data_IF_942038595241
#
_entry.id   IF_942038595241
#
_cell.length_a   1.000
_cell.length_b   1.000
_cell.length_c   1.000
_cell.angle_alpha   90.00
_cell.angle_beta   90.00
_cell.angle_gamma   90.00
#
_symmetry.space_group_name_H-M   'P 1'
#
loop_
_entity.id
_entity.type
_entity.pdbx_description
1 polymer ?
#
# COMPACT_ATOMS: atom_id res chain seq x y z
N UNK A 1 -2.70 15.72 75.86
CA UNK A 1 -2.10 14.56 74.85
C UNK A 1 -3.38 14.66 73.62
N UNK A 2 -3.80 15.49 73.16
CA UNK A 2 -5.02 15.72 72.04
C UNK A 2 -4.16 14.64 70.73
N UNK A 3 -5.31 13.57 70.61
CA UNK A 3 -4.47 12.40 69.77
C UNK A 3 -5.84 13.19 68.24
N UNK A 4 -5.23 13.82 67.18
CA UNK A 4 -5.42 14.21 66.24
C UNK A 4 -5.69 13.15 65.49
N UNK A 5 -7.49 12.98 64.97
CA UNK A 5 -7.85 12.07 64.49
C UNK A 5 -7.48 12.77 62.92
N UNK A 6 -6.39 12.48 61.89
CA UNK A 6 -6.40 12.51 60.55
C UNK A 6 -7.08 11.63 59.67
N UNK A 7 -8.55 12.36 59.17
CA UNK A 7 -8.79 11.89 58.21
C UNK A 7 -8.21 11.94 56.86
N UNK A 8 -7.92 10.16 56.74
CA UNK A 8 -6.85 9.42 55.55
C UNK A 8 -7.82 9.84 54.32
N UNK A 9 -8.32 10.43 54.15
CA UNK A 9 -9.03 10.71 52.53
C UNK A 9 -8.28 10.96 51.34
N UNK A 10 -7.90 9.32 51.33
CA UNK A 10 -6.93 9.06 49.94
C UNK A 10 -7.78 9.50 48.89
N UNK A 11 -7.37 10.43 47.71
CA UNK A 11 -8.22 11.29 46.63
C UNK A 11 -8.33 9.54 45.69
N UNK A 12 -9.68 9.20 45.83
CA UNK A 12 -10.51 8.70 44.62
C UNK A 12 -9.62 8.59 43.35
N UNK A 13 -8.95 7.81 42.43
CA UNK A 13 -8.11 7.69 41.21
C UNK A 13 -9.86 7.75 40.50
N UNK A 14 -9.88 9.24 40.27
CA UNK A 14 -11.68 9.63 39.31
C UNK A 14 -10.95 9.39 37.55
N UNK A 15 -11.78 7.91 37.73
CA UNK A 15 -12.25 7.19 36.34
C UNK A 15 -11.91 8.80 34.94
N UNK A 16 -10.95 9.28 34.95
CA UNK A 16 -11.28 10.40 33.87
C UNK A 16 -11.08 10.68 32.30
N UNK A 17 -11.68 8.97 32.20
CA UNK A 17 -11.58 8.83 30.99
C UNK A 17 -13.25 8.23 30.44
N UNK A 18 -13.53 7.90 32.13
CA UNK A 18 -15.15 7.87 31.86
C UNK A 18 -16.02 9.13 31.93
N UNK A 19 -15.06 10.25 31.85
CA UNK A 19 -15.56 12.00 32.21
C UNK A 19 -15.91 12.25 30.65
N UNK A 20 -15.02 11.64 29.62
CA UNK A 20 -15.19 12.33 28.43
C UNK A 20 -16.31 11.30 28.01
N UNK A 21 -16.62 12.26 26.78
CA UNK A 21 -18.26 12.39 26.17
C UNK A 21 -17.89 11.09 24.87
N UNK A 22 -19.11 10.34 24.11
CA UNK A 22 -19.07 9.32 23.60
C UNK A 22 -18.75 9.69 22.23
N UNK A 23 -18.35 10.96 21.89
CA UNK A 23 -17.65 10.87 20.20
C UNK A 23 -16.13 10.74 20.50
N UNK A 24 -15.85 11.57 21.61
CA UNK A 24 -14.27 11.10 22.22
C UNK A 24 -13.72 10.01 22.39
N UNK A 25 -14.76 9.37 23.12
CA UNK A 25 -14.58 7.68 23.58
C UNK A 25 -14.64 6.87 22.23
N UNK A 26 -15.75 7.07 21.19
CA UNK A 26 -15.68 6.33 19.96
C UNK A 26 -14.26 6.89 19.19
N UNK A 27 -13.62 8.03 18.89
CA UNK A 27 -12.40 8.36 18.31
C UNK A 27 -11.41 7.46 18.87
N UNK A 28 -10.96 6.94 20.60
CA UNK A 28 -10.43 6.47 20.86
C UNK A 28 -10.18 5.21 20.46
N UNK A 29 -11.34 4.57 20.23
CA UNK A 29 -11.83 3.05 20.08
C UNK A 29 -11.48 2.55 18.51
N UNK A 30 -11.40 3.86 18.01
CA UNK A 30 -11.50 3.72 16.44
C UNK A 30 -9.96 3.78 16.10
N UNK A 31 -9.32 3.94 16.86
CA UNK A 31 -7.50 4.49 16.67
C UNK A 31 -6.85 2.57 17.00
N UNK A 32 -7.48 1.87 18.00
CA UNK A 32 -7.20 0.56 18.43
C UNK A 32 -7.47 -0.20 17.64
N UNK A 33 -7.23 -1.80 18.02
CA UNK A 33 -7.62 -3.02 16.68
C UNK A 33 -9.06 -3.31 18.05
N UNK A 34 -10.04 -3.83 16.50
CA UNK A 34 -11.02 -4.21 17.26
C UNK A 34 -11.01 -5.18 18.12
N UNK A 35 -9.83 -6.20 18.49
CA UNK A 35 -10.59 -7.10 19.81
C UNK A 35 -9.87 -6.17 21.05
N UNK A 36 -8.83 -5.22 21.11
CA UNK A 36 -8.57 -3.76 21.93
C UNK A 36 -9.77 -3.28 22.68
N UNK A 37 -10.92 -2.47 21.17
CA UNK A 37 -11.96 -1.71 21.54
C UNK A 37 -12.97 -2.83 22.03
N UNK A 38 -13.20 -3.99 21.63
CA UNK A 38 -14.09 -4.73 22.48
C UNK A 38 -13.90 -4.98 23.73
N UNK A 39 -12.53 -5.66 24.07
CA UNK A 39 -12.30 -5.60 25.59
C UNK A 39 -12.61 -4.36 26.63
N UNK A 40 -12.26 -3.43 25.71
CA UNK A 40 -13.27 -1.88 26.92
C UNK A 40 -14.26 -2.06 27.48
N UNK A 41 -15.07 -3.03 26.28
CA UNK A 41 -16.15 -2.86 27.25
C UNK A 41 -16.23 -3.42 28.34
N UNK A 42 -15.62 -4.33 29.65
CA UNK A 42 -15.31 -4.34 30.79
C UNK A 42 -15.39 -3.27 31.77
N UNK A 43 -14.79 -2.33 31.47
CA UNK A 43 -14.76 -1.26 32.11
C UNK A 43 -15.71 -0.42 33.00
N UNK A 44 -16.75 -0.52 32.07
CA UNK A 44 -18.21 -0.39 32.31
C UNK A 44 -19.06 -0.61 31.45
N UNK A 45 -20.60 -0.87 32.25
CA UNK A 45 -22.02 -0.40 31.79
C UNK A 45 -21.98 0.39 30.52
N UNK A 46 -21.25 1.39 30.45
CA UNK A 46 -21.32 2.57 29.21
C UNK A 46 -20.14 2.19 28.32
N UNK A 47 -19.24 1.52 28.29
CA UNK A 47 -18.07 1.22 27.53
C UNK A 47 -18.36 -0.18 27.03
N UNK A 48 -19.64 -1.25 27.35
CA UNK A 48 -19.95 -2.21 27.15
C UNK A 48 -20.85 -2.48 25.65
N UNK A 49 -20.99 -0.72 25.28
CA UNK A 49 -21.84 -0.85 24.27
C UNK A 49 -21.56 0.13 22.85
N UNK A 50 -20.00 1.16 23.65
CA UNK A 50 -19.13 1.84 22.74
C UNK A 50 -18.59 1.40 21.08
N UNK A 51 -18.29 -0.19 21.27
CA UNK A 51 -17.27 -0.48 20.06
C UNK A 51 -18.30 -0.74 19.46
N UNK A 52 -19.72 -1.16 19.61
CA UNK A 52 -20.75 -1.45 18.64
C UNK A 52 -21.20 -0.27 18.05
N UNK A 53 -21.09 1.07 18.48
CA UNK A 53 -21.08 2.25 17.41
C UNK A 53 -20.17 3.00 16.51
N UNK A 54 -19.22 2.21 16.58
CA UNK A 54 -18.03 2.18 15.53
C UNK A 54 -18.86 2.82 14.33
N UNK A 55 -18.57 3.48 13.61
CA UNK A 55 -18.51 3.72 12.14
C UNK A 55 -17.90 2.98 11.37
N UNK A 56 -16.28 3.80 11.42
CA UNK A 56 -15.21 2.77 10.87
C UNK A 56 -14.49 1.47 11.58
N UNK A 57 -15.06 0.42 11.01
CA UNK A 57 -14.83 -0.97 11.65
C UNK A 57 -13.66 -1.69 10.59
N UNK A 58 -12.56 -1.86 11.20
CA UNK A 58 -11.83 -2.57 10.68
C UNK A 58 -11.54 -4.41 11.74
N UNK A 59 -11.74 -5.25 10.56
CA UNK A 59 -11.61 -6.97 11.04
C UNK A 59 -10.29 -7.12 10.07
N UNK A 60 -8.98 -7.27 11.15
CA UNK A 60 -7.90 -7.64 10.37
C UNK A 60 -7.90 -9.35 11.30
N UNK A 61 -7.53 -10.10 9.96
CA UNK A 61 -7.37 -11.54 10.95
C UNK A 61 -6.27 -11.46 11.66
N UNK A 62 -5.10 -11.06 11.84
CA UNK A 62 -3.85 -11.10 12.02
C UNK A 62 -3.78 -10.39 13.45
N UNK A 63 -4.72 -9.66 13.61
CA UNK A 63 -5.32 -8.84 15.23
C UNK A 63 -5.69 -10.58 16.36
N UNK A 64 -5.79 -11.57 15.17
CA UNK A 64 -6.49 -12.62 16.41
C UNK A 64 -5.22 -13.79 16.22
N UNK A 65 -4.63 -13.85 15.63
CA UNK A 65 -3.40 -14.44 15.75
C UNK A 65 -2.75 -14.53 17.72
N UNK A 66 -1.62 -15.41 17.84
CA UNK A 66 -0.50 -15.10 18.65
C UNK A 66 0.28 -14.19 18.97
N UNK A 67 0.41 -13.70 19.61
CA UNK A 67 1.85 -12.31 19.96
C UNK A 67 2.98 -13.66 20.75
N UNK A 68 4.24 -13.55 20.57
CA UNK A 68 4.69 -13.49 18.99
C UNK A 68 4.05 -13.97 17.95
N UNK A 69 3.54 -13.13 16.69
CA UNK A 69 3.40 -14.25 15.32
C UNK A 69 4.05 -15.19 15.18
N UNK A 70 3.25 -16.11 15.12
CA UNK A 70 4.10 -17.66 14.91
C UNK A 70 4.67 -17.21 13.26
N UNK A 71 6.44 -18.05 12.63
CA UNK A 71 6.63 -17.76 11.47
C UNK A 71 7.60 -18.82 11.19
N UNK A 72 6.82 -19.80 10.13
CA UNK A 72 5.87 -19.07 9.86
C UNK A 72 4.40 -19.59 9.89
N UNK A 73 3.38 -19.03 9.37
CA UNK A 73 2.25 -19.07 10.15
C UNK A 73 1.67 -19.95 9.24
N UNK A 74 1.58 -21.46 9.61
CA UNK A 74 0.88 -22.22 10.01
C UNK A 74 -1.18 -22.47 9.74
N UNK A 75 -1.27 -23.80 8.82
CA UNK A 75 -3.01 -23.27 8.42
C UNK A 75 -3.58 -23.62 9.67
N UNK A 76 -3.22 -24.22 10.77
CA UNK A 76 -4.20 -23.94 12.26
C UNK A 76 -4.45 -22.58 12.50
N UNK A 77 -3.02 -21.89 12.50
CA UNK A 77 -3.63 -20.77 13.09
C UNK A 77 -3.92 -20.14 12.00
N UNK A 78 -4.00 -19.80 11.11
CA UNK A 78 -4.99 -19.12 9.87
C UNK A 78 -6.53 -19.86 10.10
N UNK A 79 -6.59 -20.66 10.06
CA UNK A 79 -8.20 -21.39 10.56
C UNK A 79 -8.61 -20.52 11.61
N UNK A 80 -8.17 -20.77 13.15
CA UNK A 80 -8.17 -20.30 14.21
C UNK A 80 -8.74 -18.76 14.15
N UNK A 81 -7.63 -17.93 13.46
CA UNK A 81 -7.89 -16.36 13.10
C UNK A 81 -9.27 -16.22 12.25
N UNK A 82 -9.34 -17.01 11.29
CA UNK A 82 -10.42 -16.88 10.57
C UNK A 82 -12.04 -17.17 11.70
N UNK A 83 -11.92 -18.01 11.70
CA UNK A 83 -13.20 -18.45 13.11
C UNK A 83 -13.00 -17.32 14.11
N UNK A 84 -12.16 -16.74 14.58
CA UNK A 84 -12.42 -15.39 15.40
C UNK A 84 -13.00 -14.31 14.61
N UNK A 85 -12.27 -14.34 13.30
CA UNK A 85 -12.48 -12.78 12.18
C UNK A 85 -13.78 -13.23 11.81
N UNK A 86 -14.71 -14.42 11.68
CA UNK A 86 -16.02 -14.69 11.03
C UNK A 86 -17.11 -14.58 12.83
N UNK A 87 -16.42 -14.54 13.76
CA UNK A 87 -17.08 -13.92 14.97
C UNK A 87 -17.35 -13.14 14.91
N UNK A 88 -15.93 -12.36 15.01
CA UNK A 88 -16.54 -10.69 15.26
C UNK A 88 -17.04 -10.19 13.98
N UNK A 89 -16.99 -10.72 12.60
CA UNK A 89 -17.88 -9.87 11.48
C UNK A 89 -19.27 -10.55 11.62
N UNK A 90 -19.69 -11.93 12.15
CA UNK A 90 -21.33 -11.77 12.51
C UNK A 90 -21.88 -11.32 13.33
N UNK A 91 -20.92 -10.45 14.50
CA UNK A 91 -21.40 -9.99 15.96
C UNK A 91 -21.43 -8.41 15.27
N UNK A 92 -20.34 -7.66 15.07
CA UNK A 92 -20.82 -6.32 14.40
C UNK A 92 -21.89 -5.99 13.85
N UNK A 93 -22.03 -7.31 12.61
CA UNK A 93 -23.06 -6.72 11.14
C UNK A 93 -24.87 -7.33 11.57
N UNK A 94 -24.36 -8.37 12.97
CA UNK A 94 -25.70 -8.37 13.33
C UNK A 94 -26.73 -7.69 14.11
N UNK A 95 -25.84 -6.67 14.82
CA UNK A 95 -26.23 -5.55 15.46
C UNK A 95 -27.26 -4.57 15.10
N UNK A 96 -28.86 -4.66 15.28
CA UNK A 96 -29.81 -4.04 14.74
C UNK A 96 -29.38 -2.38 14.71
N UNK A 97 -28.71 -1.75 14.29
CA UNK A 97 -28.42 -0.34 14.19
C UNK A 97 -29.49 0.31 14.06
N UNK A 98 -29.94 1.04 14.76
CA UNK A 98 -31.44 1.91 14.96
C UNK A 98 -31.14 3.53 14.13
N UNK A 99 -29.96 3.72 14.36
CA UNK A 99 -29.16 5.17 13.75
C UNK A 99 -28.28 5.21 12.91
N UNK A 100 -27.39 4.67 12.64
CA UNK A 100 -25.98 4.74 12.11
C UNK A 100 -25.37 3.82 11.59
N UNK A 101 -25.49 4.06 10.34
CA UNK A 101 -24.76 2.76 9.08
C UNK A 101 -23.51 2.82 9.52
N UNK A 102 -22.49 1.65 8.65
CA UNK A 102 -20.78 1.36 9.30
C UNK A 102 -20.48 2.15 7.58
N UNK A 103 -19.95 3.56 7.99
CA UNK A 103 -19.25 4.24 6.81
C UNK A 103 -18.01 3.63 5.45
N UNK A 104 -17.09 2.68 6.67
CA UNK A 104 -16.30 2.14 6.25
C UNK A 104 -16.25 1.14 7.07
N UNK A 105 -15.99 -0.46 6.09
CA UNK A 105 -15.74 -1.35 7.11
C UNK A 105 -14.54 -1.87 6.42
N UNK A 106 -13.56 -2.14 6.90
CA UNK A 106 -12.28 -2.56 6.31
C UNK A 106 -11.99 -4.05 7.20
N UNK A 107 -12.18 -5.32 5.82
CA UNK A 107 -11.60 -6.61 5.98
C UNK A 107 -10.74 -7.04 5.77
N UNK A 108 -9.84 -7.26 6.26
CA UNK A 108 -8.33 -8.52 5.84
C UNK A 108 -8.42 -9.46 6.58
N UNK A 109 -8.17 -10.44 5.29
CA UNK A 109 -9.04 -12.07 5.51
C UNK A 109 -8.54 -13.22 4.90
N UNK A 110 -8.04 -14.61 4.96
CA UNK A 110 -7.46 -15.32 4.42
C UNK A 110 -8.74 -16.22 3.54
N UNK A 111 -8.36 -16.44 2.50
CA UNK A 111 -8.98 -17.27 1.94
C UNK A 111 -8.93 -18.83 1.96
N UNK A 112 -9.41 -19.36 3.19
CA UNK A 112 -8.94 -20.60 3.58
C UNK A 112 -10.20 -21.11 3.99
N UNK A 113 -10.32 -22.45 3.50
CA UNK A 113 -11.62 -23.82 3.83
C UNK A 113 -12.45 -22.96 3.60
N UNK A 114 -13.53 -23.45 4.70
CA UNK A 114 -15.07 -22.87 4.00
C UNK A 114 -15.78 -21.12 4.44
N UNK A 115 -14.52 -20.58 5.07
CA UNK A 115 -15.23 -19.43 5.79
C UNK A 115 -15.48 -18.26 4.69
N UNK A 116 -14.88 -18.71 3.17
CA UNK A 116 -15.69 -17.74 2.46
C UNK A 116 -17.24 -18.00 2.48
N UNK A 117 -17.87 -18.83 2.70
CA UNK A 117 -19.15 -19.72 2.55
C UNK A 117 -20.22 -18.46 3.77
N UNK A 118 -19.67 -18.08 4.82
CA UNK A 118 -19.68 -17.80 5.92
C UNK A 118 -19.87 -16.13 5.73
N UNK A 119 -18.64 -15.53 5.70
CA UNK A 119 -18.21 -13.91 5.31
C UNK A 119 -19.05 -13.34 4.18
N UNK A 120 -18.73 -14.11 3.19
CA UNK A 120 -19.50 -13.64 1.67
C UNK A 120 -20.80 -13.41 2.00
N UNK A 121 -21.79 -13.97 2.42
CA UNK A 121 -23.10 -14.01 2.49
C UNK A 121 -23.66 -12.66 3.83
N UNK A 122 -22.50 -12.57 4.53
CA UNK A 122 -22.70 -11.82 5.83
C UNK A 122 -22.21 -10.70 5.35
N UNK A 123 -21.12 -10.32 4.85
CA UNK A 123 -21.07 -9.11 3.99
C UNK A 123 -21.90 -8.55 2.77
N UNK A 124 -22.37 -9.79 1.95
CA UNK A 124 -23.37 -8.94 1.04
C UNK A 124 -24.79 -8.55 1.70
N UNK A 125 -25.02 -9.49 2.38
CA UNK A 125 -25.95 -8.60 2.99
C UNK A 125 -26.30 -7.50 4.12
N UNK A 126 -25.01 -7.63 4.52
CA UNK A 126 -24.84 -5.84 5.39
C UNK A 126 -24.59 -4.70 3.88
N UNK A 127 -24.05 -5.07 2.92
CA UNK A 127 -24.39 -4.26 1.74
C UNK A 127 -25.88 -4.25 1.16
N UNK A 128 -26.65 -5.25 0.90
CA UNK A 128 -27.63 -5.38 0.52
C UNK A 128 -29.02 -4.65 1.38
N UNK A 129 -28.45 -4.09 2.83
CA UNK A 129 -29.38 -3.63 3.62
C UNK A 129 -29.10 -2.14 3.67
N UNK A 130 -28.21 -1.68 3.22
CA UNK A 130 -27.39 -0.73 3.27
C UNK A 130 -27.09 -0.41 4.46
N UNK A 131 -26.47 -1.26 5.37
CA UNK A 131 -25.82 -0.91 6.29
C UNK A 131 -24.62 -0.91 6.59
N UNK A 132 -23.63 -1.02 5.57
CA UNK A 132 -22.15 -0.89 4.91
C UNK A 132 -22.31 0.29 3.45
N UNK A 133 -21.67 1.27 3.96
CA UNK A 133 -21.29 2.15 2.45
C UNK A 133 -20.31 1.84 1.71
N UNK A 134 -19.14 1.85 2.38
CA UNK A 134 -18.33 1.66 1.90
C UNK A 134 -17.05 0.27 2.36
N UNK A 135 -16.53 -0.56 1.64
CA UNK A 135 -15.08 -1.72 1.49
C UNK A 135 -14.36 -1.35 1.36
N UNK A 136 -13.08 -1.70 2.30
CA UNK A 136 -12.20 -2.17 1.93
C UNK A 136 -11.78 -2.99 2.15
N UNK A 137 -11.41 -4.45 1.22
CA UNK A 137 -10.84 -5.58 1.37
C UNK A 137 -9.56 -6.16 1.09
N UNK A 138 -8.67 -7.02 1.66
CA UNK A 138 -7.58 -6.79 1.86
C UNK A 138 -7.75 -8.73 1.61
N UNK A 139 -7.30 -9.26 0.41
CA UNK A 139 -7.22 -10.86 0.67
C UNK A 139 -5.83 -11.39 0.79
N UNK A 140 -5.27 -11.39 1.85
CA UNK A 140 -4.00 -11.84 2.11
C UNK A 140 -3.80 -13.19 2.39
N UNK A 141 -2.05 -13.25 2.27
CA UNK A 141 -1.64 -14.41 1.91
C UNK A 141 -0.18 -14.72 2.92
N UNK A 142 0.04 -15.59 3.85
CA UNK A 142 0.98 -15.97 4.50
C UNK A 142 2.48 -15.87 3.91
N UNK A 143 1.85 -16.70 2.78
CA UNK A 143 3.29 -17.12 1.99
C UNK A 143 4.71 -15.93 1.28
N UNK A 144 5.80 -16.07 1.59
CA UNK A 144 6.29 -15.11 1.27
C UNK A 144 6.45 -15.50 -0.33
N UNK A 145 7.35 -14.16 -1.01
CA UNK A 145 7.03 -14.55 -2.41
C UNK A 145 7.73 -15.72 -2.55
N UNK A 146 9.15 -15.92 -2.39
CA UNK A 146 10.32 -16.70 -2.21
C UNK A 146 9.38 -18.38 -1.92
N UNK A 147 8.38 -18.78 -1.30
CA UNK A 147 7.70 -19.42 -0.62
C UNK A 147 6.62 -19.70 -1.38
N UNK A 148 6.08 -18.66 -2.29
CA UNK A 148 4.88 -18.94 -3.25
C UNK A 148 5.36 -19.15 -4.80
N UNK A 149 5.39 -20.24 -5.10
CA UNK A 149 5.00 -21.15 -6.46
C UNK A 149 3.72 -20.64 -7.32
N UNK A 150 3.73 -20.62 -8.53
CA UNK A 150 2.92 -20.20 -9.22
C UNK A 150 1.61 -21.05 -9.35
N UNK A 151 1.36 -22.01 -8.90
CA UNK A 151 0.73 -23.07 -8.99
C UNK A 151 -0.22 -22.24 -7.47
N UNK A 152 0.44 -21.88 -6.28
CA UNK A 152 -0.26 -21.27 -5.28
C UNK A 152 -0.90 -19.87 -5.45
N UNK A 153 -0.57 -19.46 -6.50
CA UNK A 153 -0.97 -17.78 -6.80
C UNK A 153 -1.94 -18.18 -7.78
N UNK A 154 -2.09 -19.52 -8.46
CA UNK A 154 -3.48 -19.64 -9.73
C UNK A 154 -4.01 -20.41 -8.75
N UNK A 155 -3.90 -21.18 -7.53
CA UNK A 155 -5.03 -21.44 -6.79
C UNK A 155 -5.66 -20.46 -5.85
N UNK A 156 -5.04 -19.61 -5.60
CA UNK A 156 -5.31 -17.69 -4.89
C UNK A 156 -6.20 -17.26 -5.73
N UNK A 157 -6.31 -17.25 -6.88
CA UNK A 157 -6.62 -16.38 -7.99
C UNK A 157 -8.22 -16.84 -7.87
N UNK A 158 -8.33 -18.33 -8.39
CA UNK A 158 -9.53 -18.91 -8.53
C UNK A 158 -10.08 -18.94 -6.96
N UNK A 159 -9.84 -18.67 -6.10
CA UNK A 159 -10.43 -18.24 -5.10
C UNK A 159 -11.13 -17.23 -4.97
N UNK A 160 -10.04 -16.08 -5.31
CA UNK A 160 -11.02 -14.63 -4.86
C UNK A 160 -11.77 -14.75 -6.14
N UNK A 161 -11.48 -14.86 -7.65
CA UNK A 161 -12.32 -15.17 -8.43
C UNK A 161 -14.18 -15.93 -7.79
N UNK A 162 -13.89 -16.95 -7.65
CA UNK A 162 -15.29 -17.70 -6.66
C UNK A 162 -15.46 -17.19 -5.76
N UNK A 163 -15.17 -16.52 -5.04
CA UNK A 163 -15.45 -15.46 -3.89
C UNK A 163 -16.37 -14.42 -4.11
N UNK A 164 -15.80 -13.54 -5.73
CA UNK A 164 -16.58 -12.68 -5.93
C UNK A 164 -17.56 -12.76 -6.81
N UNK A 165 -17.37 -14.17 -7.66
CA UNK A 165 -18.23 -14.34 -8.48
C UNK A 165 -19.87 -14.94 -7.49
N UNK A 166 -19.95 -15.65 -6.41
CA UNK A 166 -20.53 -16.19 -5.06
C UNK A 166 -21.41 -14.98 -4.20
N UNK A 167 -20.65 -13.73 -4.55
CA UNK A 167 -20.74 -12.45 -3.88
C UNK A 167 -20.54 -11.11 -4.44
N UNK A 168 -21.57 -11.25 -6.07
CA UNK A 168 -21.12 -10.01 -6.92
C UNK A 168 -21.84 -8.62 -5.86
N UNK A 169 -22.40 -8.69 -4.97
CA UNK A 169 -22.90 -7.67 -4.24
C UNK A 169 -21.71 -6.90 -3.39
N UNK A 170 -21.02 -7.51 -2.78
CA UNK A 170 -19.39 -6.94 -2.36
C UNK A 170 -19.16 -5.91 -3.37
N UNK A 171 -19.21 -6.55 -4.99
CA UNK A 171 -18.16 -5.29 -5.80
C UNK A 171 -19.03 -3.78 -5.60
N UNK A 172 -19.78 -3.66 -4.75
CA UNK A 172 -20.87 -2.58 -5.56
C UNK A 172 -20.31 -1.70 -4.25
N UNK A 173 -19.66 -1.72 -3.41
CA UNK A 173 -19.14 -1.03 -2.43
C UNK A 173 -17.92 -0.86 -2.54
N UNK A 174 -17.02 -1.35 -2.77
CA UNK A 174 -15.72 -2.08 -2.74
C UNK A 174 -14.92 -0.71 -3.44
N UNK A 175 -14.09 0.19 -2.78
CA UNK A 175 -13.53 1.42 -2.70
C UNK A 175 -11.88 1.22 -2.57
N UNK A 176 -11.43 -0.16 -1.68
CA UNK A 176 -10.01 -0.30 -1.77
C UNK A 176 -10.28 -1.79 -1.74
N UNK A 177 -8.73 -2.41 -2.55
CA UNK A 177 -8.77 -4.06 -3.29
C UNK A 177 -7.59 -4.25 -2.82
N UNK A 178 -7.04 -5.00 -1.72
CA UNK A 178 -5.35 -5.10 -2.09
C UNK A 178 -5.53 -6.84 -2.22
N UNK A 179 -4.75 -7.59 -2.95
CA UNK A 179 -4.43 -8.72 -3.54
C UNK A 179 -3.24 -8.74 -3.01
N UNK A 180 -2.80 -10.27 -2.57
CA UNK A 180 -1.50 -11.14 -2.37
C UNK A 180 -1.91 -12.05 -3.17
N UNK A 181 -0.23 -12.36 -3.82
CA UNK A 181 0.19 -14.00 -4.14
C UNK A 181 -0.43 -13.86 -5.43
N UNK A 182 -1.03 -13.75 -6.25
CA UNK A 182 -1.77 -14.07 -7.59
C UNK A 182 -1.08 -13.81 -9.24
N UNK A 183 -2.07 -15.08 -9.73
CA UNK A 183 -1.43 -15.58 -11.05
C UNK A 183 -2.70 -15.59 -12.07
N UNK A 184 -2.78 -14.71 -13.20
CA UNK A 184 -3.61 -14.50 -13.98
C UNK A 184 -3.67 -14.92 -14.95
N UNK A 185 -2.89 -16.17 -15.55
CA UNK A 185 -2.86 -16.40 -16.73
C UNK A 185 -4.29 -16.70 -17.15
N UNK A 186 -5.17 -16.91 -16.83
CA UNK A 186 -6.61 -17.69 -17.02
C UNK A 186 -7.83 -16.76 -16.36
N UNK A 187 -7.38 -15.86 -15.64
CA UNK A 187 -8.43 -14.65 -14.57
C UNK A 187 -8.37 -13.62 -15.33
N UNK A 188 -9.73 -13.31 -15.80
CA UNK A 188 -10.10 -11.74 -16.41
C UNK A 188 -10.53 -10.74 -15.05
N UNK A 189 -8.79 -10.43 -14.86
CA UNK A 189 -8.88 -9.59 -13.73
C UNK A 189 -9.16 -8.23 -14.18
N UNK A 190 -9.51 -7.82 -15.28
CA UNK A 190 -10.19 -6.67 -16.01
C UNK A 190 -11.17 -6.41 -15.70
N UNK A 191 -12.24 -7.32 -16.68
CA UNK A 191 -13.70 -7.24 -15.95
C UNK A 191 -13.57 -7.33 -14.71
N UNK A 192 -13.48 -7.90 -13.96
CA UNK A 192 -13.70 -7.57 -12.29
C UNK A 192 -13.57 -6.71 -11.74
N UNK A 193 -11.82 -5.40 -12.52
CA UNK A 193 -11.61 -4.27 -11.21
C UNK A 193 -11.77 -3.32 -12.02
N UNK A 194 -12.26 -3.23 -13.60
CA UNK A 194 -12.97 -2.28 -14.19
C UNK A 194 -14.10 -2.28 -14.69
N UNK A 195 -14.61 -2.98 -15.09
CA UNK A 195 -15.63 -3.24 -15.36
C UNK A 195 -17.07 -3.36 -14.07
N UNK A 196 -16.66 -4.15 -13.25
CA UNK A 196 -17.61 -5.11 -12.06
C UNK A 196 -17.66 -3.83 -10.87
N UNK A 197 -16.34 -3.53 -10.52
CA UNK A 197 -16.35 -2.61 -9.58
C UNK A 197 -16.26 -1.08 -9.99
N UNK A 198 -17.35 -0.63 -9.69
CA UNK A 198 -18.06 0.77 -10.07
C UNK A 198 -17.81 2.06 -8.93
N UNK A 199 -16.90 1.58 -8.10
CA UNK A 199 -16.62 2.72 -6.88
C UNK A 199 -14.90 2.81 -6.40
N UNK A 200 -14.30 1.46 -7.20
CA UNK A 200 -13.01 1.36 -6.78
C UNK A 200 -12.15 2.62 -6.76
N UNK A 201 -11.25 2.94 -6.14
CA UNK A 201 -11.03 4.35 -5.58
C UNK A 201 -8.82 3.87 -5.66
N UNK A 202 -8.89 2.77 -5.09
CA UNK A 202 -7.60 2.18 -4.16
C UNK A 202 -7.46 0.74 -5.09
N UNK A 203 -6.16 0.42 -5.69
CA UNK A 203 -6.07 -1.33 -6.16
C UNK A 203 -4.20 -1.28 -5.81
N UNK A 204 -4.52 -1.84 -4.88
CA UNK A 204 -2.60 -2.58 -3.89
C UNK A 204 -2.58 -4.15 -4.95
N UNK A 205 -1.93 -4.54 -5.78
CA UNK A 205 -1.34 -6.10 -5.81
C UNK A 205 0.05 -6.15 -5.48
N UNK A 206 -0.11 -7.34 -4.73
CA UNK A 206 1.51 -7.79 -4.20
C UNK A 206 1.81 -9.26 -4.78
N UNK A 207 2.73 -9.22 -5.34
CA UNK A 207 3.31 -10.62 -6.03
C UNK A 207 2.72 -10.79 -6.54
N UNK A 208 2.20 -9.92 -8.20
CA UNK A 208 1.03 -10.42 -8.93
C UNK A 208 1.91 -10.77 -10.46
N UNK A 209 1.62 -11.66 -10.92
CA UNK A 209 2.19 -12.51 -12.16
C UNK A 209 1.23 -12.62 -13.01
N UNK A 210 0.99 -11.58 -14.23
CA UNK A 210 0.33 -11.71 -15.22
C UNK A 210 0.39 -12.98 -16.26
N UNK A 211 1.45 -13.89 -16.29
CA UNK A 211 1.98 -14.98 -16.75
C UNK A 211 3.33 -14.24 -17.64
N UNK A 212 4.39 -14.78 -17.51
CA UNK A 212 5.49 -15.24 -18.24
C UNK A 212 5.61 -13.66 -18.81
N UNK A 213 6.10 -12.50 -17.78
CA UNK A 213 6.69 -11.09 -17.61
C UNK A 213 5.32 -10.79 -18.87
N UNK A 214 4.41 -10.64 -19.00
CA UNK A 214 3.38 -10.42 -19.85
C UNK A 214 2.94 -8.92 -19.42
N UNK A 215 2.65 -7.84 -20.67
CA UNK A 215 2.63 -6.48 -20.64
C UNK A 215 1.48 -6.49 -19.96
N UNK A 216 0.44 -5.66 -18.91
CA UNK A 216 -0.72 -5.55 -18.42
C UNK A 216 -1.45 -4.11 -18.95
N UNK A 217 -2.27 -4.46 -19.41
CA UNK A 217 -2.62 -3.11 -20.76
C UNK A 217 -3.78 -2.62 -19.36
N UNK A 218 -3.83 -0.86 -19.43
CA UNK A 218 -5.19 -0.87 -18.36
C UNK A 218 -5.85 0.24 -19.32
N UNK A 219 -6.70 0.34 -20.06
CA UNK A 219 -7.82 0.98 -20.74
C UNK A 219 -9.42 0.84 -19.69
N UNK A 220 -9.58 1.93 -19.15
CA UNK A 220 -10.59 2.00 -18.32
C UNK A 220 -10.83 3.30 -18.14
N UNK A 221 -11.66 4.03 -19.05
CA UNK A 221 -11.82 5.77 -19.07
C UNK A 221 -13.28 5.78 -18.56
N UNK A 222 -13.98 4.94 -17.86
CA UNK A 222 -15.06 5.27 -16.45
C UNK A 222 -14.30 4.82 -15.13
N UNK A 223 -13.19 4.53 -15.25
CA UNK A 223 -12.93 4.01 -13.67
C UNK A 223 -12.29 5.07 -12.77
N UNK A 224 -12.77 4.85 -11.50
CA UNK A 224 -13.05 5.93 -10.83
C UNK A 224 -11.09 5.68 -9.65
N UNK A 225 -10.37 4.79 -10.13
CA UNK A 225 -9.41 4.71 -9.74
C UNK A 225 -8.38 5.74 -9.16
N UNK A 226 -7.78 6.06 -8.21
CA UNK A 226 -7.16 6.95 -7.94
C UNK A 226 -5.92 6.71 -7.61
N UNK A 227 -5.48 5.83 -7.10
CA UNK A 227 -4.19 5.23 -6.62
C UNK A 227 -4.18 3.82 -6.84
N UNK A 228 -2.62 3.18 -7.65
CA UNK A 228 -2.59 2.47 -8.17
C UNK A 228 -1.15 1.82 -6.93
N UNK A 229 -0.88 0.76 -6.54
CA UNK A 229 0.53 0.11 -6.28
C UNK A 229 0.15 -0.65 -6.06
N UNK A 230 1.64 -0.88 -6.79
CA UNK A 230 2.06 -2.59 -7.10
C UNK A 230 3.66 -2.87 -6.38
N UNK A 231 3.58 -3.94 -5.90
CA UNK A 231 4.17 -4.25 -4.87
C UNK A 231 5.32 -6.02 -5.46
N UNK A 232 6.28 -6.12 -6.18
CA UNK A 232 6.87 -7.64 -6.45
C UNK A 232 5.95 -8.05 -7.09
N UNK A 233 6.01 -7.29 -8.29
CA UNK A 233 4.71 -8.09 -9.53
C UNK A 233 5.91 -8.47 -10.74
N UNK A 234 5.36 -9.43 -11.27
CA UNK A 234 6.19 -10.26 -12.02
C UNK A 234 6.02 -9.56 -13.72
N UNK A 235 5.46 -8.41 -13.85
CA UNK A 235 5.07 -7.78 -15.03
C UNK A 235 6.40 -7.56 -16.30
N UNK A 236 6.27 -7.51 -17.24
CA UNK A 236 6.83 -7.62 -18.48
C UNK A 236 7.02 -6.16 -19.13
N UNK A 237 5.69 -5.34 -18.57
CA UNK A 237 5.12 -3.77 -18.73
C UNK A 237 4.22 -3.79 -18.17
N UNK A 238 4.03 -2.55 -17.73
CA UNK A 238 2.29 -1.70 -17.31
C UNK A 238 2.07 -0.74 -18.48
N UNK A 239 1.24 -1.20 -18.95
CA UNK A 239 0.81 -0.02 -20.09
C UNK A 239 -0.38 0.61 -19.85
N UNK A 240 -0.63 1.77 -19.30
CA UNK A 240 -1.87 2.65 -18.95
C UNK A 240 -2.19 3.63 -20.31
N UNK A 241 -2.93 3.42 -20.32
CA UNK A 241 -3.49 3.83 -22.15
C UNK A 241 -4.64 4.82 -21.37
N UNK A 242 -5.54 4.49 -20.23
CA UNK A 242 -7.03 5.89 -20.34
C UNK A 242 -7.02 5.07 -18.82
N UNK A 243 -6.39 6.33 -17.65
CA UNK A 243 -7.00 5.90 -16.36
C UNK A 243 -7.15 7.78 -15.78
N UNK A 244 -8.35 8.00 -16.24
CA UNK A 244 -7.82 9.37 -15.99
C UNK A 244 -7.92 10.57 -14.79
N UNK A 245 -8.59 9.42 -13.94
CA UNK A 245 -8.95 10.01 -12.14
C UNK A 245 -7.28 9.39 -11.67
N UNK A 246 -6.77 8.79 -12.11
CA UNK A 246 -5.29 8.14 -11.51
C UNK A 246 -4.26 9.59 -10.71
N UNK A 247 -4.17 9.49 -9.57
CA UNK A 247 -3.44 10.35 -9.17
C UNK A 247 -2.35 10.84 -8.52
N UNK A 248 -2.09 8.98 -7.75
CA UNK A 248 -0.90 8.31 -7.51
C UNK A 248 -0.40 6.88 -8.04
N UNK A 249 0.84 6.40 -8.77
CA UNK A 249 1.33 5.41 -9.39
C UNK A 249 2.28 4.67 -8.24
N UNK A 250 2.40 3.90 -7.49
CA UNK A 250 3.47 3.70 -6.79
C UNK A 250 3.71 1.91 -7.40
N UNK A 251 4.88 1.71 -8.22
CA UNK A 251 5.51 0.20 -8.31
C UNK A 251 7.07 0.19 -7.57
N UNK A 252 6.71 -0.76 -6.67
CA UNK A 252 7.94 -1.35 -5.71
C UNK A 252 8.12 -2.79 -6.40
N UNK A 253 9.40 -2.78 -6.95
CA UNK A 253 10.33 -4.02 -7.13
C UNK A 253 9.38 -4.70 -8.49
N UNK A 254 9.85 -3.86 -9.90
CA UNK A 254 9.62 -4.63 -10.88
C UNK A 254 10.90 -5.73 -11.15
N UNK A 255 10.75 -6.40 -12.10
CA UNK A 255 12.01 -7.72 -12.19
C UNK A 255 12.29 -7.34 -13.69
N UNK A 256 11.24 -6.48 -14.81
CA UNK A 256 12.24 -6.57 -16.12
C UNK A 256 12.66 -5.84 -16.36
N UNK A 257 13.88 -6.31 -17.29
CA UNK A 257 15.22 -5.38 -17.55
C UNK A 257 15.12 -3.92 -18.31
N UNK A 258 13.86 -3.75 -19.19
CA UNK A 258 13.33 -2.70 -19.74
C UNK A 258 12.46 -1.85 -19.14
N UNK A 259 12.01 -0.67 -20.07
CA UNK A 259 11.08 0.40 -19.61
C UNK A 259 9.73 -0.40 -18.93
N UNK A 260 9.52 0.05 -17.43
CA UNK A 260 8.78 -0.82 -16.94
C UNK A 260 7.28 -0.13 -17.10
N UNK A 261 7.37 1.38 -17.70
CA UNK A 261 5.87 1.74 -17.57
C UNK A 261 5.96 2.57 -19.00
N UNK A 262 4.84 3.10 -19.31
CA UNK A 262 4.19 3.78 -20.61
C UNK A 262 3.03 4.23 -19.83
N UNK A 263 2.23 5.58 -20.19
CA UNK A 263 1.00 6.54 -20.06
C UNK A 263 0.74 6.94 -21.39
N UNK A 264 -0.53 7.16 -21.64
CA UNK A 264 -1.04 7.79 -22.67
C UNK A 264 -2.04 8.79 -22.09
N UNK A 265 -3.32 8.33 -21.74
CA UNK A 265 -4.30 9.05 -21.38
C UNK A 265 -4.37 9.15 -19.88
N UNK A 266 -3.66 9.90 -18.66
CA UNK A 266 -3.88 9.67 -17.28
C UNK A 266 -3.20 11.37 -17.12
N UNK A 267 -4.02 12.28 -17.01
CA UNK A 267 -4.23 13.68 -16.86
C UNK A 267 -4.30 13.94 -15.33
N UNK A 268 -4.48 13.48 -14.68
CA UNK A 268 -4.48 13.74 -12.92
C UNK A 268 -3.63 13.19 -12.41
N UNK A 269 -2.47 12.31 -13.49
CA UNK A 269 -1.33 12.08 -12.17
C UNK A 269 -0.64 12.92 -11.86
N UNK A 270 -0.35 12.99 -10.44
CA UNK A 270 0.33 14.03 -9.50
C UNK A 270 1.56 13.51 -8.57
N UNK A 271 1.43 12.05 -8.53
CA UNK A 271 2.43 11.05 -7.69
C UNK A 271 2.90 9.94 -8.31
N UNK A 272 4.48 10.05 -8.82
CA UNK A 272 4.83 8.50 -9.08
C UNK A 272 5.88 8.23 -8.19
N UNK A 273 5.95 6.90 -7.96
CA UNK A 273 6.98 6.42 -7.20
C UNK A 273 7.63 5.15 -7.57
N UNK A 274 8.64 4.83 -7.84
CA UNK A 274 9.11 3.77 -8.52
C UNK A 274 10.12 3.14 -7.70
N UNK A 275 10.41 2.29 -7.12
CA UNK A 275 11.38 1.45 -6.46
C UNK A 275 11.79 0.68 -7.17
N UNK A 276 13.31 0.04 -7.36
CA UNK A 276 13.79 -1.00 -7.30
C UNK A 276 15.08 -0.89 -7.27
N UNK A 277 15.59 -2.03 -7.05
CA UNK A 277 16.61 -2.88 -6.58
C UNK A 277 17.81 -2.73 -7.93
N UNK A 278 17.08 -2.93 -9.39
CA UNK A 278 17.51 -3.60 -10.54
C UNK A 278 18.62 -4.20 -10.24
N UNK A 279 18.63 -5.39 -10.72
CA UNK A 279 19.80 -6.65 -11.13
C UNK A 279 20.49 -6.04 -12.22
N UNK A 280 21.70 -7.05 -12.27
CA UNK A 280 23.00 -7.06 -13.71
C UNK A 280 22.49 -6.85 -14.49
N UNK A 281 21.48 -7.67 -15.42
CA UNK A 281 20.40 -7.19 -16.64
C UNK A 281 19.76 -5.78 -17.04
N UNK A 282 19.23 -4.97 -15.59
CA UNK A 282 18.56 -3.93 -15.73
C UNK A 282 19.10 -2.97 -16.34
N UNK A 283 18.72 -2.32 -17.80
CA UNK A 283 19.40 -1.94 -18.87
C UNK A 283 19.20 0.02 -18.78
N UNK A 284 18.34 0.31 -17.72
CA UNK A 284 18.18 1.42 -17.61
C UNK A 284 17.02 2.14 -18.25
N UNK A 285 16.60 3.43 -17.84
CA UNK A 285 15.44 3.78 -18.88
C UNK A 285 15.72 5.31 -19.08
N UNK A 286 14.61 5.96 -19.96
CA UNK A 286 14.62 7.15 -20.13
C UNK A 286 13.39 7.50 -19.48
N UNK A 287 13.41 8.81 -18.21
CA UNK A 287 12.08 8.90 -17.54
C UNK A 287 11.42 9.98 -18.77
N UNK A 288 12.07 10.63 -20.03
CA UNK A 288 11.57 11.40 -20.91
C UNK A 288 10.94 10.85 -21.51
N UNK A 289 10.38 9.29 -21.94
CA UNK A 289 9.89 8.35 -22.41
C UNK A 289 8.94 8.10 -21.96
N UNK A 290 9.12 7.46 -20.46
CA UNK A 290 7.76 7.36 -19.56
C UNK A 290 7.30 8.56 -19.38
N UNK A 291 7.42 9.56 -18.90
CA UNK A 291 6.54 11.08 -19.06
C UNK A 291 5.87 11.66 -19.86
N UNK A 292 6.21 11.21 -20.95
CA UNK A 292 6.56 12.08 -22.46
C UNK A 292 5.61 12.33 -22.47
N UNK A 293 4.07 12.10 -22.28
CA UNK A 293 2.36 12.27 -22.45
C UNK A 293 1.83 12.30 -21.23
N UNK A 294 2.71 12.93 -20.26
CA UNK A 294 1.80 13.18 -18.75
C UNK A 294 3.03 14.60 -18.31
N UNK A 295 2.22 16.07 -18.46
CA UNK A 295 2.74 16.97 -17.48
C UNK A 295 2.11 17.49 -16.54
N UNK A 296 1.70 16.47 -15.41
CA UNK A 296 1.27 16.90 -14.50
C UNK A 296 1.70 16.32 -13.30
N UNK A 297 2.54 15.46 -13.49
CA UNK A 297 3.94 14.89 -12.21
C UNK A 297 3.89 15.97 -11.17
N UNK A 298 4.09 16.26 -10.15
CA UNK A 298 4.52 17.34 -8.84
C UNK A 298 5.36 16.63 -8.25
N UNK A 299 4.98 15.36 -7.72
CA UNK A 299 5.78 14.80 -6.72
C UNK A 299 6.12 13.34 -7.75
N UNK A 300 7.70 12.86 -7.38
CA UNK A 300 8.53 11.71 -8.15
C UNK A 300 9.69 11.41 -7.19
N UNK A 301 9.23 9.90 -6.96
CA UNK A 301 10.51 9.53 -5.75
C UNK A 301 11.12 8.01 -6.89
N UNK A 302 12.28 8.61 -6.83
CA UNK A 302 12.94 7.50 -7.28
C UNK A 302 13.91 6.59 -6.61
N UNK A 303 13.91 5.32 -6.10
CA UNK A 303 14.39 4.30 -5.15
C UNK A 303 15.46 3.18 -5.64
N UNK A 304 16.53 3.70 -5.55
CA UNK A 304 17.58 2.62 -6.00
C UNK A 304 18.04 1.38 -5.42
N UNK A 305 17.78 1.28 -3.86
CA UNK A 305 18.02 0.40 -3.03
C UNK A 305 18.91 0.29 -2.74
N UNK A 306 20.24 0.90 -2.94
CA UNK A 306 21.72 0.73 -2.82
C UNK A 306 22.28 0.29 -3.73
N UNK A 307 21.56 -0.13 -4.98
CA UNK A 307 22.25 -0.84 -6.08
C UNK A 307 22.66 -0.34 -7.18
N UNK A 308 21.51 0.31 -8.53
CA UNK A 308 22.27 0.60 -9.35
C UNK A 308 21.18 2.01 -9.51
N UNK A 309 21.95 3.27 -9.89
CA UNK A 309 21.07 4.48 -10.57
C UNK A 309 20.56 4.05 -11.91
N UNK A 310 19.36 3.34 -12.21
CA UNK A 310 18.60 2.87 -13.05
C UNK A 310 18.01 3.89 -14.15
N UNK A 311 17.73 5.35 -14.10
CA UNK A 311 17.72 5.94 -14.83
C UNK A 311 19.31 6.30 -15.45
N UNK A 312 18.34 6.38 -17.05
CA UNK A 312 19.38 7.69 -17.83
C UNK A 312 18.82 8.99 -17.61
N UNK A 313 20.06 10.02 -17.67
CA UNK A 313 20.62 11.20 -17.55
C UNK A 313 20.47 11.78 -18.97
N UNK A 314 19.58 12.33 -19.05
CA UNK A 314 18.60 13.11 -20.18
C UNK A 314 18.95 14.72 -19.74
N UNK A 315 19.71 14.87 -19.31
CA UNK A 315 19.75 16.96 -19.46
C UNK A 315 18.85 17.25 -19.92
N UNK A 316 18.59 18.21 -20.81
CA UNK A 316 17.31 19.11 -20.95
C UNK A 316 15.92 18.42 -21.98
N UNK A 317 16.34 16.87 -22.41
CA UNK A 317 15.04 15.99 -22.77
C UNK A 317 13.93 15.83 -21.22
N UNK A 318 14.76 16.50 -20.21
CA UNK A 318 13.52 15.73 -18.67
C UNK A 318 12.90 17.03 -18.61
N UNK A 319 13.53 18.18 -19.08
CA UNK A 319 12.39 19.63 -19.07
C UNK A 319 10.98 19.97 -19.16
N UNK A 320 10.63 18.83 -20.19
CA UNK A 320 9.21 18.69 -20.56
C UNK A 320 8.49 18.18 -19.50
N UNK A 321 8.95 16.60 -18.86
CA UNK A 321 8.49 16.04 -17.94
C UNK A 321 8.50 16.73 -16.58
N UNK A 322 9.54 17.43 -16.24
CA UNK A 322 9.70 18.02 -15.06
C UNK A 322 9.78 19.73 -15.10
N UNK A 323 8.59 20.06 -15.27
CA UNK A 323 8.29 21.37 -15.47
C UNK A 323 6.85 21.63 -14.46
N UNK A 324 6.58 20.95 -14.11
CA UNK A 324 5.77 20.79 -12.68
C UNK A 324 6.16 20.05 -11.71
N UNK A 325 6.77 19.47 -11.71
CA UNK A 325 7.61 18.98 -10.02
C UNK A 325 7.75 19.85 -9.54
N UNK A 326 7.68 19.48 -8.35
CA UNK A 326 7.57 20.61 -6.86
C UNK A 326 8.36 19.52 -5.61
N UNK A 327 7.89 18.39 -5.53
CA UNK A 327 8.91 17.26 -4.82
C UNK A 327 9.89 15.89 -5.87
N UNK A 328 11.18 15.94 -5.92
CA UNK A 328 12.02 15.29 -5.91
C UNK A 328 12.35 14.39 -5.11
N UNK A 329 12.17 13.15 -4.88
CA UNK A 329 13.23 12.49 -3.42
C UNK A 329 13.82 11.57 -4.42
N UNK A 330 14.88 11.43 -4.04
CA UNK A 330 16.13 10.49 -4.64
C UNK A 330 16.62 9.46 -3.24
N UNK A 331 15.72 8.70 -3.37
CA UNK A 331 15.92 7.65 -1.91
C UNK A 331 17.11 5.88 -2.21
N UNK A 332 17.36 5.29 -1.61
CA UNK A 332 18.41 4.21 -1.66
C UNK A 332 19.66 4.59 -2.73
N UNK A 333 20.08 5.96 -2.53
CA UNK A 333 21.28 6.09 -2.93
C UNK A 333 22.64 5.80 -2.47
N UNK A 334 23.48 4.70 -3.05
CA UNK A 334 24.33 3.91 -2.11
C UNK A 334 25.45 5.35 -1.42
N UNK A 335 26.18 4.76 -0.61
CA UNK A 335 26.87 6.08 0.10
C UNK A 335 28.27 6.56 -0.48
N UNK A 336 28.94 5.47 -1.34
CA UNK A 336 29.75 5.83 -2.23
C UNK A 336 29.61 6.59 -3.96
N UNK A 337 28.48 6.76 -4.39
CA UNK A 337 28.16 6.96 -5.08
C UNK A 337 28.45 8.97 -5.30
N UNK A 338 29.01 9.33 -6.40
CA UNK A 338 28.90 10.75 -6.84
C UNK A 338 27.82 11.21 -6.74
N UNK A 339 27.52 12.55 -6.34
CA UNK A 339 26.11 12.80 -6.10
C UNK A 339 25.88 14.00 -7.13
N UNK A 340 27.38 14.34 -7.66
CA UNK A 340 26.88 15.34 -9.32
C UNK A 340 26.16 15.02 -10.14
N UNK A 341 25.95 14.17 -10.11
CA UNK A 341 24.66 13.72 -11.39
C UNK A 341 23.03 14.37 -11.17
N UNK A 342 23.20 14.22 -9.79
CA UNK A 342 21.70 15.11 -9.40
C UNK A 342 21.62 16.19 -9.81
N UNK A 343 22.54 16.89 -9.85
CA UNK A 343 22.57 18.73 -10.61
C UNK A 343 21.97 18.40 -12.19
N UNK A 344 22.27 17.21 -12.89
CA UNK A 344 21.30 17.83 -14.39
C UNK A 344 19.63 16.98 -14.09
N UNK A 345 19.37 16.32 -13.06
CA UNK A 345 17.85 15.99 -12.85
C UNK A 345 17.26 17.26 -12.03
N UNK A 346 17.95 18.52 -11.31
CA UNK A 346 18.05 20.03 -10.95
C UNK A 346 17.48 21.14 -11.72
N UNK A 347 18.91 21.05 -12.90
CA UNK A 347 19.00 21.58 -14.21
C UNK A 347 17.12 21.39 -14.67
N UNK A 348 17.19 20.45 -14.73
CA UNK A 348 15.83 20.00 -16.17
C UNK A 348 14.47 20.18 -14.95
N UNK A 349 14.04 20.47 -13.55
CA UNK A 349 13.23 20.64 -12.63
C UNK A 349 13.41 22.32 -12.29
N UNK A 350 13.04 23.67 -12.85
CA UNK A 350 12.91 24.51 -12.42
C UNK A 350 12.20 25.16 -11.65
N UNK A 351 10.83 24.73 -11.33
CA UNK A 351 9.96 24.71 -10.31
C UNK A 351 10.13 23.74 -9.02
N UNK A 352 11.10 23.02 -8.69
CA UNK A 352 11.24 22.42 -7.73
C UNK A 352 11.38 22.95 -6.58
N UNK A 353 10.64 22.77 -5.08
CA UNK A 353 10.59 23.23 -4.23
C UNK A 353 11.12 22.72 -2.77
N UNK A 354 11.05 21.09 -3.05
CA UNK A 354 11.10 20.18 -2.08
C UNK A 354 12.23 19.38 -3.09
N UNK A 355 13.33 19.30 -2.47
CA UNK A 355 14.58 18.41 -3.01
C UNK A 355 15.07 17.60 -1.56
N UNK A 356 14.25 16.28 -1.75
CA UNK A 356 14.73 15.11 -0.54
C UNK A 356 15.94 13.86 -1.49
N UNK A 357 16.84 13.70 -0.58
CA UNK A 357 17.89 12.78 -0.46
C UNK A 357 18.08 11.60 0.74
N UNK A 358 18.11 10.46 0.46
CA UNK A 358 18.19 9.19 1.17
C UNK A 358 19.44 8.79 1.09
N UNK A 359 20.69 8.62 1.61
CA UNK A 359 21.73 8.14 1.53
C UNK A 359 21.77 6.74 1.68
N UNK A 360 21.97 5.52 1.52
CA UNK A 360 21.97 4.38 1.46
C UNK A 360 23.23 3.43 2.36
N UNK A 361 23.10 2.73 3.11
CA UNK A 361 24.38 2.14 3.79
C UNK A 361 23.59 1.23 4.44
N UNK A 362 24.04 -0.11 4.12
CA UNK A 362 23.61 -1.40 5.10
C UNK A 362 24.85 -2.04 5.95
N UNK A 363 24.70 -2.29 7.33
CA UNK A 363 26.05 -2.76 7.50
C UNK A 363 25.97 -4.56 7.21
N UNK A 364 24.61 -4.76 6.72
CA UNK A 364 24.25 -6.35 6.49
C UNK A 364 24.88 -6.32 5.43
N UNK A 365 24.57 -5.74 4.45
CA UNK A 365 25.21 -5.89 2.79
C UNK A 365 26.65 -5.73 2.48
N UNK A 366 27.35 -6.84 2.57
CA UNK A 366 28.81 -7.11 2.13
C UNK A 366 28.41 -7.07 1.00
N UNK A 367 29.46 -6.07 0.49
CA UNK A 367 29.79 -6.39 -1.06
C UNK A 367 30.64 -7.87 -1.83
N UNK A 368 29.50 -8.72 -1.51
CA UNK A 368 30.60 -9.97 -1.67
C UNK A 368 30.19 -10.63 -3.07
N UNK A 369 30.50 -11.62 -3.61
CA UNK A 369 30.72 -12.10 -5.13
C UNK A 369 29.55 -12.67 -5.41
N UNK A 370 28.19 -13.34 -4.27
CA UNK A 370 27.17 -13.97 -4.73
C UNK A 370 26.27 -12.55 -4.76
N UNK A 371 26.44 -11.32 -4.01
CA UNK A 371 25.71 -9.67 -4.39
C UNK A 371 25.88 -9.83 -5.97
N UNK A 372 27.53 -9.84 -6.33
CA UNK A 372 27.86 -9.03 -7.10
C UNK A 372 27.47 -10.12 -8.45
N UNK A 373 27.21 -11.00 -8.45
CA UNK A 373 26.45 -12.13 -9.68
C UNK A 373 25.08 -11.72 -9.94
N UNK A 374 23.97 -10.96 -8.98
CA UNK A 374 23.08 -10.51 -8.76
C UNK A 374 22.77 -9.31 -9.53
N UNK A 375 23.47 -8.39 -8.86
CA UNK A 375 22.99 -6.99 -9.11
C UNK A 375 24.62 -6.10 -10.01
N UNK A 376 25.55 -7.09 -10.08
CA UNK A 376 26.81 -6.25 -10.60
C UNK A 376 27.68 -5.44 -9.65
N UNK A 377 27.99 -4.87 -10.57
CA UNK A 377 29.38 -4.04 -9.71
C UNK A 377 28.33 -2.81 -9.68
N UNK A 378 28.46 -2.03 -8.19
CA UNK A 378 27.96 -0.49 -8.50
C UNK A 378 28.49 0.58 -9.10
N UNK A 379 28.15 1.20 -9.55
CA UNK A 379 28.29 2.04 -10.88
C UNK A 379 27.76 3.49 -10.37
N UNK A 380 28.40 4.78 -10.61
CA UNK A 380 28.14 5.58 -10.26
C UNK A 380 27.75 6.39 -11.83
N UNK A 381 26.75 7.13 -12.24
CA UNK A 381 26.50 7.37 -13.21
C UNK A 381 28.32 8.75 -13.19
N UNK A 382 28.43 8.59 -14.29
CA UNK A 382 30.24 9.70 -14.86
C UNK A 382 29.34 11.09 -15.00
N UNK A 383 29.55 12.06 -14.10
CA UNK A 383 29.21 13.73 -14.85
C UNK A 383 30.64 14.17 -14.46
N UNK A 384 30.99 15.16 -15.72
CA UNK A 384 31.66 16.12 -15.61
C UNK A 384 31.23 17.58 -15.36
N UNK A 385 32.01 18.06 -14.58
CA UNK A 385 31.33 19.84 -13.49
C UNK A 385 31.48 20.80 -15.09
N UNK A 386 31.83 20.53 -16.21
CA UNK A 386 32.15 21.15 -17.01
C UNK A 386 30.51 21.31 -18.04
N UNK A 387 29.27 20.58 -17.29
CA UNK A 387 28.41 20.16 -18.60
C UNK A 387 27.17 20.65 -17.70
N UNK A 388 27.35 21.39 -16.37
CA UNK A 388 26.23 22.08 -15.65
C UNK A 388 26.20 23.47 -16.07
N UNK A 389 25.27 24.34 -16.36
CA UNK A 389 25.27 25.24 -16.63
C UNK A 389 24.36 25.91 -15.73
N UNK A 390 24.02 25.94 -14.19
CA UNK A 390 23.41 26.49 -13.59
C UNK A 390 24.48 26.94 -12.11
N UNK A 391 24.14 28.28 -12.08
CA UNK A 391 24.69 29.03 -10.97
C UNK A 391 23.23 29.11 -10.01
N UNK A 392 22.50 28.09 -9.42
CA UNK A 392 20.92 28.11 -8.47
C UNK A 392 21.63 28.02 -7.57
N UNK A 393 21.57 29.08 -6.00
CA UNK A 393 22.28 28.69 -5.06
C UNK A 393 20.65 27.72 -4.60
N UNK A 394 21.27 26.34 -3.72
CA UNK A 394 19.62 25.69 -3.32
C UNK A 394 20.05 26.10 -1.63
N UNK A 395 19.02 25.66 -1.11
CA UNK A 395 19.04 25.77 0.36
C UNK A 395 18.20 24.36 0.67
N UNK A 396 19.45 23.71 1.01
CA UNK A 396 18.91 22.13 1.45
C UNK A 396 19.15 22.16 3.10
N UNK A 397 17.70 21.67 3.61
CA UNK A 397 17.70 20.86 4.83
C UNK A 397 17.30 19.98 4.79
N UNK A 398 18.88 19.19 5.78
CA UNK A 398 18.88 17.82 6.54
C UNK A 398 17.45 17.71 7.19
N UNK A 399 17.02 16.31 7.17
CA UNK A 399 15.91 15.65 7.88
C UNK A 399 16.74 14.13 7.99
N UNK A 400 17.16 14.52 9.67
CA UNK A 400 17.78 12.91 9.58
C UNK A 400 16.75 12.34 10.53
N UNK A 401 16.58 11.47 9.70
CA UNK A 401 15.14 10.21 9.92
C UNK A 401 16.45 9.12 9.90
N UNK A 402 17.23 8.38 11.30
CA UNK A 402 17.50 7.36 11.97
C UNK A 402 16.38 6.37 11.64
N UNK A 403 16.71 5.41 11.09
CA UNK A 403 15.83 4.16 11.45
C UNK A 403 16.53 2.99 11.89
#
# INVERSE_FOLDING_TARGET
MELNNGDDHKPEDEDRLSMLTDDILLSILGAVDTTTAVRTGILSTRWKNLPWLLRELTIDCKDFLSVPHPNPIEVEHMDKAMASLTKAARSFLAVPRTEATITRLQLKLYLVNNYSDVIGPLVSQAIDSGKVEDLDLAIIDEKLPDDCYNEDMVRQAHSVDGFFSAHPSVLHCLSRLSLYNICFSDWDIHHLLFDCCKQLKHLYLSNYDAGGLSAWKIHAPDSKLTVLELGLCCLGKLEVSCLPKLERLCWDSWICPYTPLSFDVVPSLKELNLICIATVDHQGFKLSKVLKDTTSVENLTLNFQGEKIWIKLEGKQLCTAFNKLRKLSLHGIFVEFDLLWMIVLLEAAPTIGIFDIEIWEHPCIVDNDERRQIFGDRTSPSCKVSEFKSCKEWLLRGSDYWL
#
